data_IF_251639119405
#
_entry.id   IF_251639119405
#
_cell.length_a   1.000
_cell.length_b   1.000
_cell.length_c   1.000
_cell.angle_alpha   90.00
_cell.angle_beta   90.00
_cell.angle_gamma   90.00
#
_symmetry.space_group_name_H-M   'P 1'
#
loop_
_entity.id
_entity.type
_entity.pdbx_description
1 polymer ?
#
# COMPACT_ATOMS: atom_id res chain seq x y z
N UNK A 1 -0.90 -34.87 3.67
CA UNK A 1 0.51 -35.19 4.27
C UNK A 1 0.93 -33.68 4.78
N UNK A 2 1.02 -34.08 6.30
CA UNK A 2 1.32 -32.79 6.88
C UNK A 2 3.64 -33.22 7.15
N UNK A 3 4.26 -32.20 5.66
CA UNK A 3 5.83 -32.43 5.90
C UNK A 3 6.13 -31.66 7.64
N UNK A 4 6.54 -32.08 8.21
CA UNK A 4 7.41 -31.24 9.45
C UNK A 4 8.40 -30.86 9.02
N UNK A 5 8.47 -29.48 8.49
CA UNK A 5 9.62 -29.15 8.63
C UNK A 5 10.90 -29.30 9.69
N UNK A 6 11.86 -29.34 9.48
CA UNK A 6 12.81 -30.09 10.26
C UNK A 6 13.32 -28.34 10.82
N UNK A 7 13.71 -28.23 12.19
CA UNK A 7 14.37 -26.71 12.66
C UNK A 7 15.50 -26.20 12.40
N UNK A 8 16.42 -26.66 11.72
CA UNK A 8 17.38 -26.30 10.82
C UNK A 8 16.41 -25.79 9.70
N UNK A 9 15.58 -26.13 8.68
CA UNK A 9 15.21 -25.54 7.62
C UNK A 9 14.68 -24.66 8.33
N UNK A 10 13.54 -24.22 8.92
CA UNK A 10 12.96 -23.37 9.53
C UNK A 10 14.31 -22.01 10.07
N UNK A 11 15.18 -22.43 10.83
CA UNK A 11 16.01 -21.58 10.84
C UNK A 11 16.69 -20.61 9.43
N UNK A 12 17.20 -21.60 8.63
CA UNK A 12 17.77 -21.35 7.13
C UNK A 12 16.45 -20.21 6.63
N UNK A 13 15.24 -20.87 6.09
CA UNK A 13 14.14 -20.08 5.92
C UNK A 13 14.26 -18.46 6.90
N UNK A 14 14.16 -18.57 8.55
CA UNK A 14 13.87 -17.13 9.04
C UNK A 14 15.21 -16.86 8.50
N UNK A 15 16.70 -16.67 8.39
CA UNK A 15 17.78 -16.20 8.07
C UNK A 15 17.63 -15.30 6.84
N UNK A 16 17.47 -16.05 6.06
CA UNK A 16 16.94 -15.71 4.24
C UNK A 16 15.97 -14.57 4.62
N UNK A 17 14.82 -14.92 5.23
CA UNK A 17 13.74 -13.69 5.33
C UNK A 17 14.41 -12.69 6.19
N UNK A 18 14.95 -12.36 6.94
CA UNK A 18 15.85 -11.06 8.17
C UNK A 18 16.79 -10.32 6.95
N UNK A 19 17.40 -10.97 6.65
CA UNK A 19 18.25 -10.66 4.99
C UNK A 19 17.49 -10.10 4.36
N UNK A 20 16.89 -10.60 4.06
CA UNK A 20 15.52 -9.71 3.38
C UNK A 20 15.05 -8.18 2.85
N UNK A 21 14.54 -7.85 4.60
CA UNK A 21 14.03 -7.54 5.35
C UNK A 21 15.16 -6.12 5.81
N UNK A 22 16.40 -6.83 5.89
CA UNK A 22 17.68 -5.70 6.31
C UNK A 22 18.04 -5.19 4.80
N UNK A 23 17.87 -5.33 3.38
CA UNK A 23 17.71 -5.05 2.76
C UNK A 23 16.91 -3.20 2.10
N UNK A 24 15.65 -3.78 2.81
CA UNK A 24 14.56 -2.87 2.84
C UNK A 24 15.36 -0.98 2.92
N UNK A 25 14.85 0.00 2.01
CA UNK A 25 14.96 0.88 2.21
C UNK A 25 14.55 1.65 3.82
N UNK A 26 14.43 2.69 4.38
CA UNK A 26 13.86 3.02 5.39
C UNK A 26 12.50 3.37 5.37
N UNK A 27 11.80 2.60 5.78
CA UNK A 27 10.14 2.90 5.80
C UNK A 27 9.79 4.75 5.62
N UNK A 28 8.91 5.12 5.15
CA UNK A 28 8.50 6.26 5.48
C UNK A 28 6.85 6.44 6.38
N UNK A 29 7.12 6.68 7.60
CA UNK A 29 5.90 5.90 8.70
C UNK A 29 4.74 7.29 7.73
N UNK A 30 3.64 6.07 7.64
CA UNK A 30 2.50 6.77 7.17
C UNK A 30 1.33 5.89 6.88
N UNK A 31 -0.03 6.32 5.81
CA UNK A 31 -0.62 5.30 5.36
C UNK A 31 -0.32 5.73 3.67
N UNK A 32 -0.48 4.65 3.12
CA UNK A 32 -1.23 4.47 1.81
C UNK A 32 -2.34 3.81 1.22
N UNK A 33 -3.14 4.59 0.97
CA UNK A 33 -4.69 4.48 0.36
C UNK A 33 -5.01 4.63 -0.91
N UNK A 34 -5.59 3.43 -1.78
CA UNK A 34 -6.35 3.62 -3.25
C UNK A 34 -7.37 3.93 -2.54
N UNK A 35 -7.98 5.10 -3.20
CA UNK A 35 -9.38 5.72 -3.39
C UNK A 35 -9.91 5.48 -4.96
N UNK A 36 -11.36 5.52 -4.65
CA UNK A 36 -12.13 5.05 -5.98
C UNK A 36 -13.32 6.26 -6.03
N UNK A 37 -13.44 7.42 -6.36
CA UNK A 37 -13.92 8.92 -6.39
C UNK A 37 -15.25 8.81 -7.29
N UNK A 38 -16.53 9.65 -7.39
CA UNK A 38 -16.93 9.97 -8.33
C UNK A 38 -16.32 11.40 -8.79
N UNK A 39 -16.74 11.00 -10.03
CA UNK A 39 -16.34 12.46 -11.16
C UNK A 39 -17.66 13.11 -10.73
N UNK A 40 -16.89 14.36 -10.80
CA UNK A 40 -17.76 15.43 -11.02
C UNK A 40 -18.72 15.79 -12.39
N UNK A 41 -18.49 15.06 -13.54
CA UNK A 41 -19.03 15.19 -14.69
C UNK A 41 -20.28 14.66 -14.54
N UNK A 42 -21.55 15.14 -14.79
CA UNK A 42 -22.88 14.63 -14.70
C UNK A 42 -22.80 13.34 -16.13
N UNK A 43 -21.84 13.28 -16.58
CA UNK A 43 -22.34 12.14 -17.79
C UNK A 43 -21.01 11.35 -17.99
N UNK A 44 -20.06 10.96 -16.90
CA UNK A 44 -18.76 9.95 -16.60
C UNK A 44 -19.81 8.51 -16.02
N UNK A 45 -19.28 7.52 -16.41
CA UNK A 45 -19.80 6.34 -15.97
C UNK A 45 -19.67 5.87 -14.19
N UNK A 46 -18.66 7.11 -14.03
CA UNK A 46 -17.73 7.38 -12.77
C UNK A 46 -19.27 7.86 -11.58
N UNK A 47 -20.06 8.47 -12.38
CA UNK A 47 -21.44 9.33 -11.41
C UNK A 47 -22.58 8.23 -11.13
N UNK A 48 -22.73 7.20 -11.95
CA UNK A 48 -24.24 5.96 -12.40
C UNK A 48 -24.18 5.32 -10.17
N UNK A 49 -24.87 5.49 -10.29
CA UNK A 49 -25.12 4.53 -9.35
C UNK A 49 -24.79 2.80 -9.23
N UNK A 50 -24.03 2.48 -8.40
CA UNK A 50 -23.44 0.84 -8.15
C UNK A 50 -21.94 0.93 -9.28
N UNK A 51 -21.74 2.43 -9.38
CA UNK A 51 -19.98 2.40 -10.61
C UNK A 51 -19.36 2.43 -9.28
N UNK A 52 -17.94 2.02 -9.07
CA UNK A 52 -16.75 1.73 -8.36
C UNK A 52 -16.23 3.35 -7.96
N UNK A 53 -16.50 4.43 -9.22
CA UNK A 53 -16.10 5.25 -9.52
C UNK A 53 -14.37 5.60 -9.84
N UNK A 54 -14.39 6.77 -9.92
CA UNK A 54 -12.89 6.91 -10.77
C UNK A 54 -11.71 6.92 -9.96
N UNK A 55 -10.51 6.02 -10.56
CA UNK A 55 -9.85 5.81 -9.55
C UNK A 55 -8.82 4.60 -10.10
N UNK A 56 -7.67 3.72 -9.57
CA UNK A 56 -7.74 3.97 -7.92
C UNK A 56 -6.83 5.62 -8.20
N UNK A 57 -6.90 6.81 -7.22
CA UNK A 57 -5.46 7.61 -6.82
C UNK A 57 -4.89 7.40 -5.59
N UNK A 58 -4.04 7.13 -5.61
CA UNK A 58 -3.02 7.03 -4.20
C UNK A 58 -3.25 7.83 -3.58
N UNK A 59 -2.83 7.89 -2.18
CA UNK A 59 -3.28 9.15 -1.21
C UNK A 59 -2.41 8.64 0.12
N UNK A 60 -1.11 9.51 0.34
CA UNK A 60 -0.40 8.91 1.18
C UNK A 60 -0.42 10.35 2.35
N UNK A 61 -0.80 9.55 3.34
CA UNK A 61 -1.20 10.59 4.97
C UNK A 61 0.02 10.33 6.20
N UNK A 62 0.69 11.41 6.25
CA UNK A 62 1.58 11.07 7.37
C UNK A 62 1.72 12.54 7.88
N UNK A 63 2.63 12.32 8.67
CA UNK A 63 3.06 13.32 9.98
C UNK A 63 4.52 13.83 9.39
N UNK A 64 4.23 15.66 9.46
CA UNK A 64 5.00 16.23 9.23
C UNK A 64 5.20 17.84 9.62
N UNK A 65 6.18 18.08 9.95
CA UNK A 65 5.95 19.13 11.46
C UNK A 65 5.18 18.85 12.38
N UNK A 66 5.12 17.60 12.90
CA UNK A 66 3.80 17.23 13.97
C UNK A 66 1.98 17.50 13.38
N UNK A 67 1.86 17.90 12.33
CA UNK A 67 1.04 17.89 11.62
C UNK A 67 0.18 16.82 10.73
N UNK A 68 -0.95 16.22 10.29
CA UNK A 68 -0.99 15.51 9.57
C UNK A 68 -1.24 15.71 8.12
N UNK A 69 -0.52 15.51 7.39
CA UNK A 69 -0.71 15.68 5.68
C UNK A 69 -0.80 14.41 4.55
N UNK A 70 -2.17 14.69 4.03
CA UNK A 70 -2.53 13.67 3.13
C UNK A 70 -2.26 14.15 1.91
N UNK A 71 -1.49 13.67 0.32
CA UNK A 71 -1.12 14.07 -0.57
C UNK A 71 -1.52 13.17 -1.54
N UNK A 72 -2.16 13.43 -2.39
CA UNK A 72 -2.32 12.42 -3.66
C UNK A 72 -0.93 12.60 -4.46
N UNK A 73 -0.54 11.32 -4.45
CA UNK A 73 0.66 10.48 -5.59
C UNK A 73 0.34 9.97 -6.85
N UNK A 74 1.08 9.84 -7.92
CA UNK A 74 1.34 8.96 -9.00
C UNK A 74 1.22 7.62 -8.73
N UNK A 75 0.79 6.43 -8.97
CA UNK A 75 1.23 5.48 -8.65
C UNK A 75 2.86 4.86 -9.01
N UNK A 76 3.22 5.16 -9.81
CA UNK A 76 4.37 5.22 -10.40
C UNK A 76 5.49 6.10 -9.38
N UNK A 77 4.81 7.22 -8.45
CA UNK A 77 5.65 7.94 -7.10
C UNK A 77 5.62 7.37 -5.73
N UNK A 78 5.55 5.78 -5.73
CA UNK A 78 5.16 4.85 -4.57
C UNK A 78 6.29 4.37 -4.54
#
# INVERSE_FOLDING_TARGET
MNERESLDELAQKKKVALEKIAKLPAFRPGTLEAAYRKCGKPNCHCAKPGAQGHGPVWIITRKVKNKTVSKTIKKDAV
#
